data_IF_387669889176
#
_entry.id   IF_387669889176
#
_cell.length_a   1.000
_cell.length_b   1.000
_cell.length_c   1.000
_cell.angle_alpha   90.00
_cell.angle_beta   90.00
_cell.angle_gamma   90.00
#
_symmetry.space_group_name_H-M   'P 1'
#
loop_
_entity.id
_entity.type
_entity.pdbx_description
1 polymer ?
2 non-polymer ?
3 non-polymer ?
4 non-polymer ?
5 non-polymer ?
6 non-polymer ?
7 water ?
#
# COMPACT_ATOMS: atom_id res chain seq x y z
N UNK A 3 13.66 -23.72 5.41
CA UNK A 3 14.19 -22.51 4.67
C UNK A 3 14.25 -21.28 5.59
N UNK A 4 15.48 -20.81 5.78
CA UNK A 4 15.82 -19.68 6.59
C UNK A 4 15.08 -18.35 6.21
N UNK A 5 15.10 -18.00 4.90
CA UNK A 5 14.41 -16.80 4.35
C UNK A 5 12.88 -16.94 4.57
N UNK A 6 12.32 -18.12 4.24
CA UNK A 6 10.92 -18.41 4.53
C UNK A 6 10.64 -18.30 6.05
N UNK A 7 11.51 -18.83 6.90
CA UNK A 7 11.27 -18.73 8.36
C UNK A 7 11.25 -17.26 8.85
N UNK A 8 12.04 -16.38 8.25
CA UNK A 8 12.02 -14.94 8.56
C UNK A 8 10.61 -14.34 8.39
N UNK A 9 9.85 -14.87 7.43
CA UNK A 9 8.51 -14.38 7.12
C UNK A 9 7.53 -15.05 8.08
N UNK A 10 7.56 -16.37 8.13
CA UNK A 10 6.67 -17.19 8.99
C UNK A 10 6.67 -16.75 10.47
N UNK A 11 7.86 -16.43 10.99
CA UNK A 11 8.02 -15.97 12.36
C UNK A 11 7.39 -14.62 12.61
N UNK A 12 7.11 -13.85 11.56
CA UNK A 12 6.54 -12.51 11.65
C UNK A 12 5.07 -12.41 11.21
N UNK A 13 4.40 -13.55 11.06
CA UNK A 13 2.96 -13.59 11.01
C UNK A 13 2.40 -13.77 12.41
N UNK A 14 1.52 -12.86 12.80
CA UNK A 14 0.88 -12.85 14.13
C UNK A 14 -0.59 -13.25 13.96
N UNK A 15 -1.05 -14.22 14.74
CA UNK A 15 -2.44 -14.71 14.62
C UNK A 15 -3.36 -14.17 15.72
N UNK A 16 -4.54 -13.69 15.32
CA UNK A 16 -5.54 -13.11 16.22
C UNK A 16 -6.87 -13.85 16.03
N UNK A 17 -7.19 -14.74 16.97
CA UNK A 17 -8.46 -15.47 16.93
C UNK A 17 -9.62 -14.51 17.03
N UNK A 18 -10.67 -14.82 16.28
CA UNK A 18 -11.96 -14.18 16.44
C UNK A 18 -11.95 -12.75 16.03
N UNK A 19 -11.06 -12.41 15.09
CA UNK A 19 -11.09 -11.12 14.43
C UNK A 19 -11.23 -11.29 12.89
N UNK A 20 -12.19 -10.58 12.26
CA UNK A 20 -13.18 -9.66 12.83
C UNK A 20 -14.40 -10.39 13.40
N UNK A 21 -14.51 -11.71 13.25
CA UNK A 21 -15.66 -12.43 13.70
C UNK A 21 -15.25 -13.67 14.44
N UNK A 22 -16.08 -14.11 15.39
CA UNK A 22 -15.77 -15.35 16.11
C UNK A 22 -15.44 -16.61 15.24
N UNK A 23 -14.46 -17.42 15.67
CA UNK A 23 -14.16 -18.76 15.08
C UNK A 23 -13.04 -18.83 14.03
N UNK A 24 -12.74 -17.65 13.54
CA UNK A 24 -11.80 -17.39 12.50
C UNK A 24 -10.43 -17.13 13.18
N UNK A 25 -9.34 -17.09 12.40
CA UNK A 25 -8.06 -16.57 12.89
C UNK A 25 -7.49 -15.57 11.87
N UNK A 26 -7.33 -14.33 12.31
CA UNK A 26 -6.77 -13.29 11.49
C UNK A 26 -5.25 -13.46 11.46
N UNK A 27 -4.68 -13.51 10.26
CA UNK A 27 -3.24 -13.64 10.06
C UNK A 27 -2.74 -12.23 9.75
N UNK A 28 -2.02 -11.66 10.70
CA UNK A 28 -1.57 -10.26 10.65
C UNK A 28 -0.14 -10.21 10.10
N UNK A 29 0.01 -9.54 8.96
CA UNK A 29 1.33 -9.33 8.29
C UNK A 29 2.10 -8.17 8.84
N UNK A 30 1.53 -7.39 9.77
CA UNK A 30 2.20 -6.19 10.27
C UNK A 30 3.67 -6.44 10.73
N UNK A 31 3.93 -7.54 11.46
CA UNK A 31 5.35 -7.69 11.90
C UNK A 31 6.33 -7.95 10.72
N UNK A 32 5.82 -8.51 9.61
CA UNK A 32 6.64 -8.65 8.42
C UNK A 32 7.12 -7.28 7.92
N UNK A 33 6.21 -6.31 7.86
CA UNK A 33 6.52 -4.97 7.36
C UNK A 33 7.47 -4.25 8.36
N UNK A 34 7.30 -4.56 9.65
CA UNK A 34 8.04 -3.88 10.74
C UNK A 34 9.50 -4.36 10.85
N UNK A 35 9.78 -5.58 10.34
CA UNK A 35 11.11 -6.15 10.36
C UNK A 35 11.67 -6.10 8.94
N UNK A 36 12.66 -5.22 8.72
CA UNK A 36 13.13 -5.05 7.37
C UNK A 36 13.70 -6.31 6.74
N UNK A 37 14.31 -7.18 7.55
CA UNK A 37 14.85 -8.40 7.00
C UNK A 37 13.71 -9.34 6.56
N UNK A 38 12.61 -9.33 7.31
CA UNK A 38 11.44 -10.16 6.99
C UNK A 38 10.76 -9.68 5.68
N UNK A 39 10.57 -8.36 5.60
CA UNK A 39 9.96 -7.77 4.44
C UNK A 39 10.81 -8.07 3.19
N UNK A 40 12.11 -7.82 3.29
CA UNK A 40 13.01 -8.11 2.23
C UNK A 40 12.97 -9.60 1.80
N UNK A 41 12.87 -10.49 2.80
CA UNK A 41 12.80 -11.91 2.56
C UNK A 41 11.51 -12.27 1.76
N UNK A 42 10.38 -11.65 2.14
CA UNK A 42 9.05 -11.92 1.52
C UNK A 42 9.08 -11.47 0.06
N UNK A 43 9.57 -10.27 -0.17
CA UNK A 43 9.72 -9.75 -1.55
C UNK A 43 10.65 -10.63 -2.40
N UNK A 44 11.79 -11.01 -1.84
CA UNK A 44 12.76 -11.85 -2.51
C UNK A 44 12.22 -13.21 -2.89
N UNK A 45 11.51 -13.85 -1.98
CA UNK A 45 10.91 -15.16 -2.24
C UNK A 45 9.88 -15.09 -3.36
N UNK A 46 9.06 -14.03 -3.36
CA UNK A 46 8.03 -13.83 -4.40
C UNK A 46 8.71 -13.58 -5.74
N UNK A 47 9.72 -12.72 -5.74
CA UNK A 47 10.39 -12.30 -6.97
C UNK A 47 11.13 -13.48 -7.57
N UNK A 48 11.82 -14.25 -6.73
CA UNK A 48 12.47 -15.46 -7.14
C UNK A 48 11.53 -16.48 -7.78
N UNK A 49 10.43 -16.81 -7.10
CA UNK A 49 9.45 -17.70 -7.68
C UNK A 49 8.96 -17.20 -9.05
N UNK A 50 8.64 -15.91 -9.13
CA UNK A 50 8.08 -15.35 -10.36
C UNK A 50 9.05 -15.41 -11.57
N UNK A 51 10.32 -15.04 -11.34
CA UNK A 51 11.34 -15.14 -12.39
C UNK A 51 11.58 -16.59 -12.79
N UNK A 52 11.60 -17.50 -11.81
CA UNK A 52 11.75 -18.94 -12.05
C UNK A 52 10.55 -19.53 -12.86
N UNK A 53 9.38 -18.90 -12.76
CA UNK A 53 8.16 -19.42 -13.41
C UNK A 53 7.78 -18.75 -14.74
N UNK A 54 8.15 -17.48 -14.92
CA UNK A 54 7.76 -16.68 -16.08
C UNK A 54 8.89 -16.03 -16.85
N UNK A 55 10.12 -16.21 -16.36
CA UNK A 55 11.28 -15.54 -16.95
C UNK A 55 11.03 -14.07 -17.15
N UNK A 56 11.19 -13.62 -18.38
CA UNK A 56 11.00 -12.23 -18.72
C UNK A 56 9.63 -11.85 -19.20
N UNK A 57 8.62 -12.71 -19.05
CA UNK A 57 7.31 -12.45 -19.68
C UNK A 57 6.37 -11.48 -18.93
N UNK A 58 6.72 -11.11 -17.71
CA UNK A 58 5.82 -10.26 -16.90
C UNK A 58 6.02 -8.80 -17.33
N UNK A 59 4.93 -8.16 -17.76
CA UNK A 59 4.97 -6.71 -18.04
C UNK A 59 4.80 -5.84 -16.80
N UNK A 60 3.82 -6.19 -15.96
CA UNK A 60 3.44 -5.40 -14.79
C UNK A 60 3.03 -6.30 -13.64
N UNK A 61 3.33 -5.81 -12.44
CA UNK A 61 2.64 -6.27 -11.23
C UNK A 61 1.35 -5.40 -11.05
N UNK A 62 0.27 -6.04 -10.60
CA UNK A 62 -0.94 -5.35 -10.17
C UNK A 62 -1.09 -5.56 -8.65
N UNK A 63 -1.11 -4.44 -7.92
CA UNK A 63 -1.29 -4.43 -6.49
C UNK A 63 -2.74 -4.18 -6.13
N UNK A 64 -3.25 -5.01 -5.21
CA UNK A 64 -4.63 -4.88 -4.76
C UNK A 64 -4.84 -4.03 -3.45
N UNK A 65 -5.64 -3.00 -3.59
CA UNK A 65 -6.09 -2.14 -2.48
C UNK A 65 -6.75 -2.93 -1.35
N UNK A 66 -6.34 -2.78 -0.07
CA UNK A 66 -5.26 -1.90 0.39
C UNK A 66 -3.94 -2.60 0.72
N UNK A 67 -4.00 -3.74 1.41
CA UNK A 67 -2.78 -4.41 1.91
C UNK A 67 -1.82 -4.92 0.81
N UNK A 68 -2.38 -5.25 -0.36
CA UNK A 68 -1.59 -5.57 -1.56
C UNK A 68 -0.69 -4.43 -2.00
N UNK A 69 -1.11 -3.19 -1.72
CA UNK A 69 -0.30 -2.00 -1.98
C UNK A 69 1.04 -2.00 -1.19
N UNK A 70 1.06 -2.70 -0.07
CA UNK A 70 2.27 -2.83 0.74
C UNK A 70 3.31 -3.70 0.06
N UNK A 71 2.87 -4.56 -0.84
CA UNK A 71 3.77 -5.52 -1.51
C UNK A 71 4.04 -5.24 -3.00
N UNK A 72 3.04 -4.75 -3.73
CA UNK A 72 3.10 -4.46 -5.17
C UNK A 72 4.30 -3.68 -5.63
N UNK A 73 4.45 -2.43 -5.12
CA UNK A 73 5.56 -1.60 -5.56
C UNK A 73 6.92 -2.21 -5.33
N UNK A 74 7.16 -2.78 -4.13
CA UNK A 74 8.43 -3.43 -3.79
C UNK A 74 8.72 -4.68 -4.66
N UNK A 75 7.70 -5.50 -4.90
CA UNK A 75 7.83 -6.63 -5.82
C UNK A 75 8.12 -6.19 -7.27
N UNK A 76 7.37 -5.21 -7.76
CA UNK A 76 7.60 -4.66 -9.07
C UNK A 76 9.03 -4.13 -9.19
N UNK A 77 9.46 -3.32 -8.21
CA UNK A 77 10.84 -2.77 -8.16
C UNK A 77 11.88 -3.87 -8.20
N UNK A 78 11.71 -4.93 -7.40
CA UNK A 78 12.68 -6.05 -7.39
C UNK A 78 12.80 -6.71 -8.79
N UNK A 79 11.69 -6.73 -9.52
CA UNK A 79 11.57 -7.35 -10.84
C UNK A 79 11.89 -6.41 -12.05
N UNK A 80 12.16 -5.13 -11.75
CA UNK A 80 12.42 -4.09 -12.74
C UNK A 80 11.18 -3.63 -13.49
N UNK A 81 10.02 -3.77 -12.87
CA UNK A 81 8.73 -3.54 -13.50
C UNK A 81 7.94 -2.43 -12.82
N UNK A 82 7.03 -1.85 -13.56
CA UNK A 82 6.02 -1.02 -12.95
C UNK A 82 4.92 -1.81 -12.25
N UNK A 83 4.20 -1.08 -11.42
CA UNK A 83 3.08 -1.60 -10.66
C UNK A 83 1.82 -0.83 -11.03
N UNK A 84 0.80 -1.56 -11.45
CA UNK A 84 -0.50 -0.93 -11.66
C UNK A 84 -1.39 -1.15 -10.42
N UNK A 85 -2.37 -0.29 -10.30
CA UNK A 85 -3.32 -0.29 -9.19
C UNK A 85 -4.71 -0.81 -9.51
N UNK A 86 -5.16 -1.74 -8.66
CA UNK A 86 -6.55 -2.14 -8.62
C UNK A 86 -7.14 -1.68 -7.26
N UNK A 87 -8.14 -0.80 -7.33
CA UNK A 87 -8.66 -0.12 -6.15
C UNK A 87 -10.06 -0.51 -5.75
N UNK A 88 -10.39 -0.22 -4.49
CA UNK A 88 -11.77 -0.26 -4.06
C UNK A 88 -12.51 0.84 -4.85
N UNK A 89 -13.73 0.53 -5.30
CA UNK A 89 -14.48 1.45 -6.14
C UNK A 89 -14.67 2.83 -5.50
N UNK A 90 -14.51 3.87 -6.33
CA UNK A 90 -14.83 5.26 -5.96
C UNK A 90 -13.60 6.10 -5.71
N UNK A 91 -12.42 5.52 -5.88
CA UNK A 91 -11.17 6.19 -5.53
C UNK A 91 -10.36 6.68 -6.75
N UNK A 92 -10.58 6.04 -7.87
CA UNK A 92 -9.81 6.29 -9.06
C UNK A 92 -10.44 7.37 -9.97
N UNK A 93 -9.63 8.36 -10.44
CA UNK A 93 -10.15 9.28 -11.43
C UNK A 93 -10.15 8.64 -12.86
N UNK A 94 -10.76 9.29 -13.83
CA UNK A 94 -10.72 8.80 -15.24
C UNK A 94 -11.74 7.69 -15.50
N UNK A 95 -11.88 7.27 -16.75
CA UNK A 95 -12.81 6.19 -17.04
C UNK A 95 -12.37 4.89 -16.40
N UNK A 96 -13.32 4.17 -15.83
CA UNK A 96 -13.04 2.97 -15.08
C UNK A 96 -14.03 1.85 -15.45
N UNK A 97 -13.65 0.65 -15.07
CA UNK A 97 -14.54 -0.47 -14.99
C UNK A 97 -14.44 -1.01 -13.58
N UNK A 98 -15.47 -1.73 -13.19
CA UNK A 98 -15.56 -2.27 -11.84
C UNK A 98 -16.19 -3.67 -11.81
N UNK A 99 -15.94 -4.37 -10.73
CA UNK A 99 -16.36 -5.76 -10.59
C UNK A 99 -16.69 -6.07 -9.14
N UNK A 100 -17.88 -6.62 -8.95
CA UNK A 100 -18.41 -6.88 -7.61
C UNK A 100 -17.99 -8.24 -7.21
N UNK A 101 -17.93 -8.40 -5.91
CA UNK A 101 -17.58 -9.64 -5.30
C UNK A 101 -18.20 -9.62 -3.88
N UNK A 102 -18.22 -10.80 -3.26
CA UNK A 102 -18.86 -10.97 -1.97
C UNK A 102 -17.73 -10.77 -0.98
N UNK A 103 -17.92 -9.82 -0.07
CA UNK A 103 -16.99 -9.58 1.03
C UNK A 103 -17.87 -9.51 2.27
N UNK A 104 -17.55 -10.34 3.26
CA UNK A 104 -18.36 -10.46 4.49
C UNK A 104 -19.81 -10.80 4.11
N UNK A 105 -20.79 -10.05 4.63
CA UNK A 105 -22.23 -10.37 4.42
C UNK A 105 -22.92 -9.69 3.22
N UNK A 106 -22.21 -8.80 2.53
CA UNK A 106 -22.73 -8.02 1.39
C UNK A 106 -21.73 -7.87 0.23
N UNK A 107 -21.89 -6.82 -0.58
CA UNK A 107 -21.11 -6.68 -1.82
C UNK A 107 -20.06 -5.58 -1.75
N UNK A 108 -18.87 -5.88 -2.27
CA UNK A 108 -17.82 -4.88 -2.44
C UNK A 108 -17.44 -4.88 -3.92
N UNK A 109 -16.76 -3.83 -4.37
CA UNK A 109 -16.40 -3.68 -5.76
C UNK A 109 -14.95 -3.19 -5.89
N UNK A 110 -14.18 -3.85 -6.77
CA UNK A 110 -12.86 -3.38 -7.21
C UNK A 110 -13.01 -2.62 -8.52
N UNK A 111 -12.03 -1.78 -8.81
CA UNK A 111 -12.08 -0.89 -9.98
C UNK A 111 -10.67 -0.69 -10.55
N UNK A 112 -10.60 -0.48 -11.85
CA UNK A 112 -9.37 -0.26 -12.56
C UNK A 112 -9.66 0.81 -13.59
N UNK A 113 -8.68 1.69 -13.82
CA UNK A 113 -8.76 2.64 -14.93
C UNK A 113 -8.77 1.86 -16.28
N UNK A 114 -9.69 2.23 -17.15
CA UNK A 114 -9.79 1.64 -18.49
C UNK A 114 -8.42 1.65 -19.22
N UNK A 115 -7.61 2.67 -18.97
CA UNK A 115 -6.31 2.76 -19.62
C UNK A 115 -5.12 2.16 -18.81
N UNK A 116 -5.39 1.34 -17.78
CA UNK A 116 -4.34 0.77 -16.92
C UNK A 116 -3.39 -0.14 -17.71
N UNK A 117 -3.95 -0.93 -18.64
CA UNK A 117 -3.23 -1.90 -19.46
C UNK A 117 -3.74 -1.84 -20.89
N UNK A 118 -2.89 -2.25 -21.83
CA UNK A 118 -3.23 -2.42 -23.23
C UNK A 118 -3.52 -3.88 -23.44
N UNK A 119 -4.34 -4.18 -24.44
CA UNK A 119 -4.57 -5.57 -24.78
C UNK A 119 -3.27 -6.39 -24.98
N UNK A 120 -3.26 -7.58 -24.36
CA UNK A 120 -2.18 -8.50 -24.49
C UNK A 120 -1.07 -8.31 -23.47
N UNK A 121 -1.06 -7.20 -22.73
CA UNK A 121 -0.05 -7.04 -21.67
C UNK A 121 -0.22 -8.08 -20.55
N UNK A 122 0.91 -8.54 -20.04
CA UNK A 122 0.94 -9.70 -19.16
C UNK A 122 1.19 -9.26 -17.72
N UNK A 123 0.36 -9.72 -16.81
CA UNK A 123 0.30 -9.17 -15.48
C UNK A 123 0.33 -10.27 -14.41
N UNK A 124 1.02 -9.98 -13.31
CA UNK A 124 0.95 -10.79 -12.10
C UNK A 124 0.27 -9.94 -11.00
N UNK A 125 -0.75 -10.50 -10.39
CA UNK A 125 -1.50 -9.85 -9.32
C UNK A 125 -0.91 -10.27 -7.94
N UNK A 126 -0.67 -9.28 -7.10
CA UNK A 126 -0.23 -9.53 -5.70
C UNK A 126 -1.20 -8.95 -4.66
N UNK A 127 -1.45 -9.73 -3.63
CA UNK A 127 -2.15 -9.30 -2.45
C UNK A 127 -1.47 -9.96 -1.22
N UNK A 128 -1.82 -9.51 -0.04
CA UNK A 128 -1.21 -10.07 1.15
C UNK A 128 -1.68 -11.50 1.43
N UNK A 129 -2.97 -11.74 1.17
CA UNK A 129 -3.66 -12.92 1.70
C UNK A 129 -4.76 -13.37 0.74
N UNK A 130 -4.76 -14.65 0.45
CA UNK A 130 -5.86 -15.34 -0.28
C UNK A 130 -6.71 -16.16 0.70
N UNK A 131 -8.00 -15.83 0.76
CA UNK A 131 -8.97 -16.49 1.63
C UNK A 131 -9.99 -17.18 0.69
N UNK A 132 -11.18 -16.63 0.52
CA UNK A 132 -12.12 -17.18 -0.45
C UNK A 132 -11.66 -17.04 -1.92
N UNK A 133 -10.76 -16.09 -2.18
CA UNK A 133 -10.36 -15.75 -3.54
C UNK A 133 -11.31 -14.78 -4.25
N UNK A 134 -12.30 -14.25 -3.57
CA UNK A 134 -13.23 -13.33 -4.17
C UNK A 134 -12.54 -12.04 -4.66
N UNK A 135 -11.60 -11.53 -3.87
CA UNK A 135 -10.90 -10.29 -4.19
C UNK A 135 -10.01 -10.54 -5.39
N UNK A 136 -9.22 -11.58 -5.32
CA UNK A 136 -8.32 -11.89 -6.41
C UNK A 136 -9.04 -12.21 -7.73
N UNK A 137 -10.16 -12.91 -7.61
CA UNK A 137 -10.94 -13.26 -8.75
C UNK A 137 -11.54 -12.04 -9.41
N UNK A 138 -12.00 -11.08 -8.62
CA UNK A 138 -12.51 -9.82 -9.15
C UNK A 138 -11.40 -9.05 -9.91
N UNK A 139 -10.19 -9.07 -9.37
CA UNK A 139 -9.03 -8.43 -10.02
C UNK A 139 -8.72 -9.10 -11.37
N UNK A 140 -8.76 -10.43 -11.42
CA UNK A 140 -8.57 -11.15 -12.65
C UNK A 140 -9.67 -10.79 -13.69
N UNK A 141 -10.92 -10.71 -13.27
CA UNK A 141 -12.04 -10.32 -14.13
C UNK A 141 -11.77 -8.96 -14.76
N UNK A 142 -11.34 -8.00 -13.95
CA UNK A 142 -11.03 -6.66 -14.45
C UNK A 142 -9.96 -6.64 -15.51
N UNK A 143 -8.86 -7.35 -15.22
CA UNK A 143 -7.76 -7.46 -16.11
C UNK A 143 -8.16 -8.14 -17.40
N UNK A 144 -8.95 -9.21 -17.31
CA UNK A 144 -9.41 -9.92 -18.50
C UNK A 144 -10.30 -9.00 -19.34
N UNK A 145 -11.00 -8.09 -18.70
CA UNK A 145 -11.89 -7.18 -19.40
C UNK A 145 -11.14 -6.06 -20.10
N UNK A 146 -9.88 -5.79 -19.68
CA UNK A 146 -8.91 -5.01 -20.44
C UNK A 146 -8.12 -5.84 -21.51
N UNK A 147 -8.42 -7.14 -21.64
CA UNK A 147 -7.73 -8.04 -22.58
C UNK A 147 -6.28 -8.26 -22.18
N UNK A 148 -5.99 -8.04 -20.89
CA UNK A 148 -4.69 -8.35 -20.32
C UNK A 148 -4.64 -9.84 -20.02
N UNK A 149 -3.43 -10.37 -20.00
CA UNK A 149 -3.23 -11.77 -19.65
C UNK A 149 -2.71 -11.88 -18.21
N UNK A 150 -3.48 -12.55 -17.35
CA UNK A 150 -3.06 -12.76 -15.98
C UNK A 150 -2.21 -14.01 -15.95
N UNK A 151 -0.91 -13.84 -15.78
CA UNK A 151 0.01 -14.98 -15.76
C UNK A 151 -0.07 -15.80 -14.48
N UNK A 152 -0.33 -15.13 -13.36
CA UNK A 152 -0.36 -15.69 -12.02
C UNK A 152 -0.88 -14.67 -11.01
N UNK A 153 -1.44 -15.19 -9.92
CA UNK A 153 -1.71 -14.45 -8.74
C UNK A 153 -0.85 -15.00 -7.59
N UNK A 154 -0.36 -14.10 -6.75
CA UNK A 154 0.45 -14.48 -5.62
C UNK A 154 0.09 -13.72 -4.36
N UNK A 155 0.44 -14.36 -3.25
CA UNK A 155 0.17 -13.84 -1.88
C UNK A 155 1.24 -14.31 -0.88
N UNK A 156 1.37 -13.59 0.23
CA UNK A 156 2.15 -14.08 1.35
C UNK A 156 1.46 -15.27 2.05
N UNK A 157 0.16 -15.15 2.25
CA UNK A 157 -0.61 -16.11 3.02
C UNK A 157 -1.79 -16.63 2.19
N UNK A 158 -2.05 -17.91 2.42
CA UNK A 158 -3.16 -18.63 1.81
C UNK A 158 -3.89 -19.45 2.88
N UNK A 159 -5.21 -19.33 2.88
CA UNK A 159 -6.04 -20.09 3.84
C UNK A 159 -6.66 -21.22 3.07
N UNK A 160 -6.05 -22.42 3.16
CA UNK A 160 -6.33 -23.47 2.15
C UNK A 160 -7.72 -24.07 2.23
N UNK A 161 -8.31 -24.08 3.42
CA UNK A 161 -9.67 -24.62 3.57
C UNK A 161 -10.75 -23.83 2.85
N UNK A 162 -10.44 -22.60 2.47
CA UNK A 162 -11.37 -21.73 1.77
C UNK A 162 -11.31 -21.91 0.24
N UNK A 163 -10.40 -22.76 -0.26
CA UNK A 163 -10.37 -23.19 -1.65
C UNK A 163 -10.26 -22.01 -2.65
N UNK A 164 -9.53 -20.99 -2.26
CA UNK A 164 -9.26 -19.81 -3.10
C UNK A 164 -8.54 -20.17 -4.40
N UNK A 165 -7.59 -21.10 -4.29
CA UNK A 165 -6.84 -21.63 -5.43
C UNK A 165 -7.77 -22.15 -6.56
N UNK A 166 -8.72 -23.01 -6.19
CA UNK A 166 -9.74 -23.54 -7.15
C UNK A 166 -10.57 -22.43 -7.76
N UNK A 167 -10.97 -21.44 -6.96
CA UNK A 167 -11.73 -20.32 -7.49
C UNK A 167 -11.00 -19.62 -8.65
N UNK A 168 -9.68 -19.43 -8.47
CA UNK A 168 -8.84 -18.77 -9.48
C UNK A 168 -8.52 -19.61 -10.71
N UNK A 169 -8.44 -20.93 -10.52
CA UNK A 169 -8.09 -21.86 -11.56
C UNK A 169 -8.97 -21.57 -12.77
N UNK A 170 -8.38 -21.54 -13.97
CA UNK A 170 -7.05 -22.01 -14.35
C UNK A 170 -5.88 -21.03 -14.18
N UNK A 171 -6.13 -19.81 -13.69
CA UNK A 171 -5.05 -18.87 -13.39
C UNK A 171 -4.17 -19.49 -12.29
N UNK A 172 -2.85 -19.65 -12.55
CA UNK A 172 -1.95 -20.19 -11.50
C UNK A 172 -1.92 -19.30 -10.26
N UNK A 173 -1.64 -19.93 -9.11
CA UNK A 173 -1.57 -19.28 -7.80
C UNK A 173 -0.40 -19.81 -6.97
N UNK A 174 0.27 -18.91 -6.26
CA UNK A 174 1.40 -19.23 -5.42
C UNK A 174 1.32 -18.40 -4.14
N UNK A 175 1.51 -19.07 -2.99
CA UNK A 175 1.61 -18.43 -1.69
C UNK A 175 2.91 -18.81 -0.99
N UNK A 176 3.45 -17.89 -0.19
CA UNK A 176 4.61 -18.21 0.65
C UNK A 176 4.26 -19.17 1.76
N UNK A 177 3.13 -18.89 2.39
CA UNK A 177 2.70 -19.56 3.62
C UNK A 177 1.27 -20.05 3.49
N UNK A 178 1.01 -21.24 4.02
CA UNK A 178 -0.36 -21.84 4.05
C UNK A 178 -0.82 -22.20 5.48
N UNK A 179 -2.03 -21.75 5.81
CA UNK A 179 -2.77 -22.12 7.02
C UNK A 179 -4.10 -22.73 6.59
N UNK A 180 -4.74 -23.50 7.47
CA UNK A 180 -6.08 -24.04 7.19
C UNK A 180 -7.00 -22.81 6.94
N UNK B 3 20.54 14.43 -15.30
CA UNK B 3 19.16 13.87 -15.48
C UNK B 3 18.30 14.00 -14.20
N UNK B 4 17.51 15.09 -14.11
CA UNK B 4 16.68 15.37 -12.91
C UNK B 4 15.72 14.23 -12.54
N UNK B 5 16.06 13.64 -11.40
CA UNK B 5 15.22 12.67 -10.74
C UNK B 5 13.84 13.27 -10.43
N UNK B 6 13.82 14.52 -9.98
CA UNK B 6 12.56 15.17 -9.62
C UNK B 6 11.64 15.34 -10.85
N UNK B 7 12.21 15.72 -12.00
CA UNK B 7 11.45 15.75 -13.27
C UNK B 7 10.85 14.40 -13.67
N UNK B 8 11.55 13.29 -13.38
CA UNK B 8 11.05 11.92 -13.53
C UNK B 8 9.73 11.67 -12.77
N UNK B 9 9.61 12.22 -11.58
CA UNK B 9 8.41 12.10 -10.77
C UNK B 9 7.34 13.08 -11.26
N UNK B 10 7.75 14.33 -11.44
CA UNK B 10 6.85 15.41 -11.86
C UNK B 10 6.12 15.08 -13.14
N UNK B 11 6.87 14.53 -14.09
CA UNK B 11 6.32 14.18 -15.40
C UNK B 11 5.32 12.99 -15.34
N UNK B 12 5.27 12.29 -14.22
CA UNK B 12 4.39 11.14 -14.03
C UNK B 12 3.23 11.41 -13.06
N UNK B 13 3.02 12.69 -12.71
CA UNK B 13 1.78 13.11 -12.07
C UNK B 13 0.74 13.47 -13.15
N UNK B 14 -0.39 12.77 -13.14
CA UNK B 14 -1.48 13.04 -14.06
C UNK B 14 -2.57 13.79 -13.28
N UNK B 15 -3.04 14.91 -13.82
CA UNK B 15 -3.93 15.81 -13.07
C UNK B 15 -5.31 15.82 -13.73
N UNK B 16 -6.32 15.34 -13.00
CA UNK B 16 -7.69 15.23 -13.50
C UNK B 16 -8.57 16.34 -12.91
N UNK B 17 -9.04 17.25 -13.76
CA UNK B 17 -9.94 18.32 -13.31
C UNK B 17 -11.29 17.75 -12.90
N UNK B 18 -11.90 18.38 -11.90
CA UNK B 18 -13.28 18.13 -11.52
C UNK B 18 -13.53 16.72 -10.99
N UNK B 19 -12.51 16.17 -10.36
CA UNK B 19 -12.65 14.90 -9.67
C UNK B 19 -12.14 15.09 -8.24
N UNK B 20 -12.93 14.68 -7.25
CA UNK B 20 -14.28 14.10 -7.40
C UNK B 20 -15.42 15.10 -7.59
N UNK B 21 -15.15 16.38 -7.41
CA UNK B 21 -16.15 17.39 -7.45
C UNK B 21 -15.70 18.48 -8.42
N UNK B 22 -16.65 19.24 -8.96
CA UNK B 22 -16.26 20.34 -9.82
C UNK B 22 -15.32 21.31 -9.14
N UNK B 23 -14.26 21.69 -9.86
CA UNK B 23 -13.35 22.72 -9.36
C UNK B 23 -12.10 22.16 -8.73
N UNK B 24 -12.14 20.91 -8.27
CA UNK B 24 -10.99 20.20 -7.66
C UNK B 24 -10.14 19.53 -8.74
N UNK B 25 -8.83 19.55 -8.58
CA UNK B 25 -7.93 18.85 -9.47
C UNK B 25 -7.31 17.68 -8.70
N UNK B 26 -7.62 16.48 -9.15
CA UNK B 26 -7.07 15.29 -8.54
C UNK B 26 -5.67 15.04 -9.08
N UNK B 27 -4.68 14.91 -8.19
CA UNK B 27 -3.32 14.58 -8.57
C UNK B 27 -3.12 13.09 -8.44
N UNK B 28 -3.00 12.43 -9.59
CA UNK B 28 -2.96 10.94 -9.64
C UNK B 28 -1.50 10.52 -9.78
N UNK B 29 -1.07 9.79 -8.74
CA UNK B 29 0.28 9.19 -8.62
C UNK B 29 0.43 7.88 -9.39
N UNK B 30 -0.66 7.38 -9.96
CA UNK B 30 -0.60 6.10 -10.64
C UNK B 30 0.57 5.96 -11.63
N UNK B 31 0.80 6.96 -12.51
CA UNK B 31 1.92 6.79 -13.46
C UNK B 31 3.32 6.73 -12.83
N UNK B 32 3.53 7.36 -11.68
CA UNK B 32 4.74 7.15 -10.87
C UNK B 32 4.97 5.66 -10.54
N UNK B 33 3.92 5.00 -10.08
CA UNK B 33 3.97 3.59 -9.66
C UNK B 33 4.25 2.70 -10.89
N UNK B 34 3.68 3.11 -12.03
CA UNK B 34 3.71 2.30 -13.26
C UNK B 34 5.04 2.39 -14.01
N UNK B 35 5.80 3.44 -13.74
CA UNK B 35 7.12 3.68 -14.34
C UNK B 35 8.18 3.37 -13.29
N UNK B 36 8.87 2.22 -13.42
CA UNK B 36 9.79 1.84 -12.34
C UNK B 36 10.89 2.91 -12.07
N UNK B 37 11.28 3.67 -13.10
CA UNK B 37 12.31 4.67 -12.92
C UNK B 37 11.77 5.86 -12.11
N UNK B 38 10.50 6.22 -12.36
CA UNK B 38 9.81 7.27 -11.64
C UNK B 38 9.66 6.92 -10.16
N UNK B 39 9.13 5.74 -9.89
CA UNK B 39 9.00 5.25 -8.51
C UNK B 39 10.35 5.21 -7.74
N UNK B 40 11.37 4.63 -8.35
CA UNK B 40 12.74 4.61 -7.83
C UNK B 40 13.25 6.02 -7.48
N UNK B 41 13.02 6.96 -8.39
CA UNK B 41 13.38 8.38 -8.20
C UNK B 41 12.66 8.97 -7.02
N UNK B 42 11.34 8.72 -6.93
CA UNK B 42 10.50 9.24 -5.80
C UNK B 42 10.97 8.77 -4.42
N UNK B 43 11.22 7.46 -4.31
CA UNK B 43 11.73 6.86 -3.08
C UNK B 43 13.13 7.39 -2.77
N UNK B 44 14.00 7.52 -3.77
CA UNK B 44 15.38 7.99 -3.57
C UNK B 44 15.41 9.41 -3.06
N UNK B 45 14.62 10.29 -3.65
CA UNK B 45 14.52 11.68 -3.23
C UNK B 45 14.04 11.79 -1.79
N UNK B 46 12.98 11.08 -1.45
CA UNK B 46 12.45 11.04 -0.08
C UNK B 46 13.50 10.56 0.93
N UNK B 47 14.15 9.45 0.60
CA UNK B 47 15.12 8.83 1.48
C UNK B 47 16.31 9.74 1.69
N UNK B 48 16.80 10.35 0.61
CA UNK B 48 17.92 11.34 0.69
C UNK B 48 17.61 12.54 1.60
N UNK B 49 16.45 13.15 1.36
CA UNK B 49 15.93 14.22 2.26
C UNK B 49 15.91 13.76 3.74
N UNK B 50 15.37 12.59 4.00
CA UNK B 50 15.17 12.09 5.35
C UNK B 50 16.49 11.77 6.04
N UNK B 51 17.42 11.12 5.34
CA UNK B 51 18.74 10.84 5.90
C UNK B 51 19.57 12.13 6.09
N UNK B 52 19.51 13.07 5.16
CA UNK B 52 20.17 14.35 5.31
C UNK B 52 19.62 15.20 6.46
N UNK B 53 18.32 15.07 6.73
CA UNK B 53 17.65 15.84 7.79
C UNK B 53 17.77 15.22 9.21
N UNK B 54 17.62 13.91 9.31
CA UNK B 54 17.51 13.21 10.63
C UNK B 54 18.64 12.23 10.93
N UNK B 55 19.53 12.02 9.94
CA UNK B 55 20.62 11.05 10.08
C UNK B 55 20.12 9.70 10.59
N UNK B 56 20.72 9.21 11.66
CA UNK B 56 20.27 7.98 12.29
C UNK B 56 19.11 8.07 13.29
N UNK B 57 18.45 9.22 13.42
CA UNK B 57 17.40 9.34 14.46
C UNK B 57 16.09 8.60 14.15
N UNK B 58 15.84 8.32 12.87
CA UNK B 58 14.59 7.65 12.47
C UNK B 58 14.62 6.18 12.93
N UNK B 59 13.56 5.75 13.62
CA UNK B 59 13.41 4.35 13.98
C UNK B 59 12.51 3.57 12.99
N UNK B 60 11.40 4.18 12.58
CA UNK B 60 10.42 3.57 11.71
C UNK B 60 9.81 4.62 10.77
N UNK B 61 9.37 4.13 9.60
CA UNK B 61 8.43 4.86 8.74
C UNK B 61 7.03 4.36 9.14
N UNK B 62 6.05 5.27 9.19
CA UNK B 62 4.64 4.95 9.33
C UNK B 62 3.96 5.29 8.00
N UNK B 63 3.36 4.26 7.37
CA UNK B 63 2.59 4.48 6.14
C UNK B 63 1.13 4.60 6.40
N UNK B 64 0.49 5.57 5.73
CA UNK B 64 -0.92 5.83 5.90
C UNK B 64 -1.82 5.14 4.86
N UNK B 65 -2.73 4.35 5.39
CA UNK B 65 -3.78 3.66 4.60
C UNK B 65 -4.55 4.70 3.77
N UNK B 66 -4.75 4.51 2.46
CA UNK B 66 -4.31 3.39 1.67
C UNK B 66 -3.11 3.72 0.75
N UNK B 67 -3.14 4.87 0.08
CA UNK B 67 -2.08 5.25 -0.89
C UNK B 67 -0.66 5.41 -0.25
N UNK B 68 -0.60 5.80 1.03
CA UNK B 68 0.66 5.86 1.75
C UNK B 68 1.32 4.49 1.88
N UNK B 69 0.53 3.43 1.81
CA UNK B 69 1.07 2.04 1.79
C UNK B 69 1.90 1.74 0.51
N UNK B 70 1.63 2.49 -0.56
CA UNK B 70 2.38 2.35 -1.80
C UNK B 70 3.83 2.80 -1.65
N UNK B 71 4.07 3.68 -0.69
CA UNK B 71 5.38 4.32 -0.47
C UNK B 71 6.14 3.93 0.79
N UNK B 72 5.44 3.73 1.90
CA UNK B 72 6.02 3.41 3.21
C UNK B 72 7.01 2.27 3.21
N UNK B 73 6.59 1.08 2.74
CA UNK B 73 7.55 -0.07 2.75
C UNK B 73 8.81 0.13 1.91
N UNK B 74 8.68 0.73 0.73
CA UNK B 74 9.86 0.92 -0.13
C UNK B 74 10.78 1.98 0.49
N UNK B 75 10.18 3.04 1.03
CA UNK B 75 10.94 4.07 1.72
C UNK B 75 11.69 3.52 2.93
N UNK B 76 10.99 2.75 3.75
CA UNK B 76 11.59 2.12 4.90
C UNK B 76 12.76 1.21 4.48
N UNK B 77 12.51 0.35 3.49
CA UNK B 77 13.52 -0.56 2.91
C UNK B 77 14.76 0.21 2.49
N UNK B 78 14.58 1.38 1.84
CA UNK B 78 15.69 2.17 1.36
C UNK B 78 16.53 2.75 2.50
N UNK B 79 15.88 3.05 3.63
CA UNK B 79 16.49 3.59 4.85
C UNK B 79 16.98 2.47 5.80
N UNK B 80 16.76 1.21 5.39
CA UNK B 80 17.12 0.04 6.17
C UNK B 80 16.27 -0.09 7.46
N UNK B 81 15.07 0.45 7.43
CA UNK B 81 14.10 0.50 8.54
C UNK B 81 12.86 -0.32 8.28
N UNK B 82 12.17 -0.65 9.36
CA UNK B 82 10.81 -1.23 9.30
C UNK B 82 9.76 -0.16 9.03
N UNK B 83 8.62 -0.63 8.60
CA UNK B 83 7.45 0.20 8.34
C UNK B 83 6.29 -0.26 9.25
N UNK B 84 5.68 0.69 9.96
CA UNK B 84 4.47 0.43 10.73
C UNK B 84 3.27 1.00 9.99
N UNK B 85 2.07 0.52 10.34
CA UNK B 85 0.88 0.86 9.64
C UNK B 85 -0.07 1.68 10.50
N UNK B 86 -0.62 2.73 9.88
CA UNK B 86 -1.77 3.49 10.41
C UNK B 86 -2.96 3.25 9.45
N UNK B 87 -4.02 2.65 9.97
CA UNK B 87 -5.11 2.18 9.13
C UNK B 87 -6.41 2.94 9.36
N UNK B 88 -7.27 2.88 8.35
CA UNK B 88 -8.67 3.25 8.54
C UNK B 88 -9.26 2.32 9.62
N UNK B 89 -10.03 2.91 10.52
CA UNK B 89 -10.58 2.21 11.67
C UNK B 89 -11.41 0.99 11.26
N UNK B 90 -11.18 -0.09 12.00
CA UNK B 90 -11.92 -1.31 11.86
C UNK B 90 -11.13 -2.43 11.18
N UNK B 91 -9.89 -2.13 10.78
CA UNK B 91 -9.10 -3.05 9.95
C UNK B 91 -8.03 -3.81 10.71
N UNK B 92 -7.56 -3.27 11.83
CA UNK B 92 -6.47 -3.86 12.60
C UNK B 92 -6.96 -4.75 13.73
N UNK B 93 -6.32 -5.93 13.91
CA UNK B 93 -6.64 -6.79 15.06
C UNK B 93 -5.95 -6.34 16.36
N UNK B 94 -6.45 -6.81 17.49
CA UNK B 94 -5.81 -6.56 18.79
C UNK B 94 -6.13 -5.17 19.35
N UNK B 95 -5.46 -4.80 20.47
CA UNK B 95 -5.70 -3.50 21.08
C UNK B 95 -5.25 -2.36 20.16
N UNK B 96 -6.06 -1.31 20.08
CA UNK B 96 -5.80 -0.16 19.21
C UNK B 96 -6.15 1.19 19.88
N UNK B 97 -5.65 2.25 19.28
CA UNK B 97 -6.07 3.58 19.55
C UNK B 97 -6.61 4.12 18.25
N UNK B 98 -7.62 4.96 18.34
CA UNK B 98 -8.22 5.59 17.18
C UNK B 98 -8.47 7.09 17.40
N UNK B 99 -8.51 7.82 16.27
CA UNK B 99 -8.64 9.26 16.26
C UNK B 99 -9.51 9.67 15.06
N UNK B 100 -10.46 10.57 15.37
CA UNK B 100 -11.35 11.17 14.39
C UNK B 100 -10.67 12.25 13.62
N UNK B 101 -11.19 12.50 12.44
CA UNK B 101 -10.78 13.65 11.66
C UNK B 101 -11.86 13.90 10.64
N UNK B 102 -11.86 15.12 10.12
CA UNK B 102 -12.84 15.57 9.15
C UNK B 102 -12.27 15.21 7.76
N UNK B 103 -13.12 14.60 6.96
CA UNK B 103 -12.72 14.07 5.68
C UNK B 103 -13.89 14.31 4.74
N UNK B 104 -13.66 15.15 3.73
CA UNK B 104 -14.72 15.59 2.81
C UNK B 104 -15.86 16.24 3.66
N UNK B 105 -17.09 15.75 3.58
CA UNK B 105 -18.22 16.38 4.31
C UNK B 105 -18.51 15.75 5.67
N UNK B 106 -17.73 14.74 6.05
CA UNK B 106 -18.05 13.92 7.20
C UNK B 106 -16.84 13.62 8.05
N UNK B 107 -16.95 12.60 8.90
CA UNK B 107 -15.87 12.25 9.82
C UNK B 107 -15.35 10.85 9.50
N UNK B 108 -14.03 10.72 9.49
CA UNK B 108 -13.36 9.42 9.29
C UNK B 108 -12.52 9.14 10.53
N UNK B 109 -12.04 7.91 10.66
CA UNK B 109 -11.15 7.58 11.78
C UNK B 109 -9.98 6.73 11.32
N UNK B 110 -8.80 7.07 11.86
CA UNK B 110 -7.60 6.28 11.68
C UNK B 110 -7.35 5.54 12.98
N UNK B 111 -6.53 4.51 12.90
CA UNK B 111 -6.30 3.63 14.04
C UNK B 111 -4.88 3.08 13.94
N UNK B 112 -4.39 2.65 15.08
CA UNK B 112 -3.05 2.09 15.13
C UNK B 112 -3.06 1.03 16.21
N UNK B 113 -2.30 -0.05 16.03
CA UNK B 113 -2.15 -1.04 17.12
C UNK B 113 -1.34 -0.41 18.25
N UNK B 114 -1.77 -0.65 19.48
CA UNK B 114 -1.09 -0.11 20.67
C UNK B 114 0.39 -0.51 20.75
N UNK B 115 0.75 -1.66 20.19
CA UNK B 115 2.12 -2.09 20.22
C UNK B 115 2.93 -1.82 18.94
N UNK B 116 2.38 -1.01 18.02
CA UNK B 116 3.08 -0.60 16.83
C UNK B 116 4.43 0.06 17.16
N UNK B 117 4.44 0.95 18.16
CA UNK B 117 5.60 1.65 18.66
C UNK B 117 5.63 1.63 20.19
N UNK B 118 6.85 1.70 20.76
CA UNK B 118 7.10 1.86 22.18
C UNK B 118 7.45 3.31 22.47
N UNK B 119 7.23 3.75 23.75
CA UNK B 119 7.56 5.12 24.10
C UNK B 119 9.00 5.47 23.79
N UNK B 120 9.16 6.64 23.18
CA UNK B 120 10.49 7.18 22.82
C UNK B 120 10.97 6.85 21.44
N UNK B 121 10.27 5.96 20.76
CA UNK B 121 10.61 5.63 19.37
C UNK B 121 10.22 6.82 18.46
N UNK B 122 11.05 7.02 17.44
CA UNK B 122 10.96 8.17 16.53
C UNK B 122 10.57 7.67 15.13
N UNK B 123 9.65 8.41 14.53
CA UNK B 123 8.94 8.00 13.38
C UNK B 123 8.83 9.16 12.36
N UNK B 124 8.88 8.78 11.07
CA UNK B 124 8.52 9.64 9.96
C UNK B 124 7.25 9.05 9.29
N UNK B 125 6.25 9.88 9.16
CA UNK B 125 4.99 9.50 8.53
C UNK B 125 5.07 9.84 7.00
N UNK B 126 4.65 8.88 6.19
CA UNK B 126 4.59 9.05 4.72
C UNK B 126 3.18 8.81 4.18
N UNK B 127 2.77 9.72 3.33
CA UNK B 127 1.52 9.58 2.59
C UNK B 127 1.80 10.08 1.17
N UNK B 128 0.92 9.77 0.23
CA UNK B 128 1.11 10.22 -1.16
C UNK B 128 0.93 11.75 -1.36
N UNK B 129 -0.03 12.30 -0.61
CA UNK B 129 -0.54 13.65 -0.84
C UNK B 129 -0.98 14.31 0.48
N UNK B 130 -0.53 15.55 0.68
CA UNK B 130 -1.01 16.40 1.74
C UNK B 130 -2.00 17.44 1.17
N UNK B 131 -3.22 17.39 1.65
CA UNK B 131 -4.26 18.33 1.19
C UNK B 131 -4.60 19.29 2.34
N UNK B 132 -5.70 19.06 3.04
CA UNK B 132 -6.02 19.90 4.20
C UNK B 132 -5.06 19.60 5.39
N UNK B 133 -4.46 18.42 5.38
CA UNK B 133 -3.61 18.00 6.48
C UNK B 133 -4.38 17.20 7.53
N UNK B 134 -5.68 16.95 7.33
CA UNK B 134 -6.43 16.26 8.39
C UNK B 134 -5.99 14.82 8.64
N UNK B 135 -5.68 14.10 7.55
CA UNK B 135 -5.28 12.70 7.65
C UNK B 135 -3.94 12.59 8.39
N UNK B 136 -2.99 13.36 7.91
CA UNK B 136 -1.64 13.40 8.51
C UNK B 136 -1.67 13.86 9.97
N UNK B 137 -2.44 14.90 10.25
CA UNK B 137 -2.64 15.38 11.58
C UNK B 137 -3.19 14.29 12.52
N UNK B 138 -4.22 13.55 12.11
CA UNK B 138 -4.73 12.43 12.91
C UNK B 138 -3.64 11.37 13.19
N UNK B 139 -2.78 11.12 12.20
CA UNK B 139 -1.74 10.13 12.32
C UNK B 139 -0.76 10.60 13.37
N UNK B 140 -0.39 11.87 13.31
CA UNK B 140 0.49 12.46 14.33
C UNK B 140 -0.07 12.34 15.75
N UNK B 141 -1.38 12.62 15.89
CA UNK B 141 -2.04 12.48 17.20
C UNK B 141 -1.97 11.06 17.74
N UNK B 142 -2.27 10.08 16.88
CA UNK B 142 -2.17 8.68 17.27
C UNK B 142 -0.77 8.31 17.73
N UNK B 143 0.24 8.69 16.93
CA UNK B 143 1.62 8.40 17.28
C UNK B 143 2.04 9.03 18.62
N UNK B 144 1.62 10.27 18.83
CA UNK B 144 1.91 10.98 20.01
C UNK B 144 1.30 10.26 21.22
N UNK B 145 0.15 9.60 21.05
CA UNK B 145 -0.56 8.92 22.11
C UNK B 145 0.16 7.62 22.52
N UNK B 146 0.99 7.07 21.63
CA UNK B 146 1.86 5.94 21.96
C UNK B 146 3.17 6.43 22.55
N UNK B 147 3.27 7.75 22.78
CA UNK B 147 4.50 8.40 23.23
C UNK B 147 5.68 8.21 22.27
N UNK B 148 5.34 8.06 20.99
CA UNK B 148 6.31 8.11 19.91
C UNK B 148 6.55 9.55 19.49
N UNK B 149 7.76 9.84 19.01
CA UNK B 149 8.13 11.14 18.51
C UNK B 149 8.01 11.22 16.99
N UNK B 150 7.16 12.11 16.49
CA UNK B 150 7.05 12.30 15.04
C UNK B 150 8.11 13.30 14.59
N UNK B 151 9.15 12.83 13.93
CA UNK B 151 10.24 13.70 13.46
C UNK B 151 9.83 14.61 12.30
N UNK B 152 9.01 14.08 11.40
CA UNK B 152 8.61 14.73 10.18
C UNK B 152 7.46 13.93 9.53
N UNK B 153 6.69 14.63 8.72
CA UNK B 153 5.76 13.97 7.80
C UNK B 153 6.17 14.37 6.38
N UNK B 154 6.02 13.43 5.44
CA UNK B 154 6.45 13.62 4.06
C UNK B 154 5.39 13.09 3.07
N UNK B 155 5.35 13.71 1.89
CA UNK B 155 4.44 13.30 0.80
C UNK B 155 5.12 13.53 -0.53
N UNK B 156 4.59 12.90 -1.58
CA UNK B 156 5.03 13.18 -2.91
C UNK B 156 4.48 14.54 -3.37
N UNK B 157 3.26 14.83 -2.99
CA UNK B 157 2.49 15.95 -3.53
C UNK B 157 1.91 16.73 -2.35
N UNK B 158 1.96 18.05 -2.48
CA UNK B 158 1.42 19.00 -1.50
C UNK B 158 0.60 20.07 -2.21
N UNK B 159 -0.62 20.26 -1.74
CA UNK B 159 -1.54 21.27 -2.26
C UNK B 159 -1.46 22.51 -1.38
N UNK B 160 -0.59 23.43 -1.76
CA UNK B 160 -0.19 24.48 -0.86
C UNK B 160 -1.29 25.50 -0.51
N UNK B 161 -2.27 25.68 -1.37
CA UNK B 161 -3.29 26.67 -1.05
C UNK B 161 -4.18 26.15 0.07
N UNK B 162 -4.11 24.85 0.36
CA UNK B 162 -4.90 24.27 1.45
C UNK B 162 -4.25 24.39 2.83
N UNK B 163 -2.98 24.78 2.91
CA UNK B 163 -2.35 25.13 4.18
C UNK B 163 -2.21 23.92 5.12
N UNK B 164 -2.02 22.77 4.54
CA UNK B 164 -1.77 21.55 5.29
C UNK B 164 -0.56 21.64 6.21
N UNK B 165 0.51 22.27 5.70
CA UNK B 165 1.80 22.46 6.38
C UNK B 165 1.60 23.17 7.74
N UNK B 166 0.80 24.23 7.71
CA UNK B 166 0.38 24.96 8.94
C UNK B 166 -0.39 24.11 9.93
N UNK B 167 -1.31 23.28 9.46
CA UNK B 167 -2.05 22.38 10.32
C UNK B 167 -1.08 21.41 11.07
N UNK B 168 -0.05 20.94 10.38
CA UNK B 168 0.93 20.02 11.03
C UNK B 168 1.89 20.72 11.99
N UNK B 169 2.22 21.96 11.72
CA UNK B 169 3.15 22.75 12.58
C UNK B 169 2.78 22.57 14.06
N UNK B 170 3.76 22.29 14.95
CA UNK B 170 5.21 22.38 14.76
C UNK B 170 5.87 21.13 14.18
N UNK B 171 5.12 20.07 13.82
CA UNK B 171 5.72 18.88 13.18
C UNK B 171 6.21 19.31 11.80
N UNK B 172 7.51 19.09 11.49
CA UNK B 172 8.02 19.44 10.18
C UNK B 172 7.38 18.64 9.03
N UNK B 173 7.42 19.22 7.85
CA UNK B 173 6.77 18.64 6.66
C UNK B 173 7.64 18.90 5.42
N UNK B 174 7.66 17.91 4.53
CA UNK B 174 8.39 17.98 3.27
C UNK B 174 7.60 17.23 2.19
N UNK B 175 7.49 17.88 1.04
CA UNK B 175 6.90 17.31 -0.18
C UNK B 175 7.89 17.40 -1.36
N UNK B 176 7.79 16.42 -2.25
CA UNK B 176 8.56 16.44 -3.50
C UNK B 176 8.08 17.55 -4.45
N UNK B 177 6.76 17.63 -4.57
CA UNK B 177 6.07 18.48 -5.56
C UNK B 177 4.98 19.29 -4.92
N UNK B 178 4.81 20.53 -5.38
CA UNK B 178 3.82 21.46 -4.84
C UNK B 178 2.94 21.96 -6.00
N UNK B 179 1.63 21.97 -5.75
CA UNK B 179 0.62 22.57 -6.64
C UNK B 179 -0.22 23.49 -5.77
N UNK B 180 -0.74 24.58 -6.33
CA UNK B 180 -1.77 25.35 -5.62
C UNK B 180 -2.86 24.39 -5.02
#
# INVERSE_FOLDING_TARGET
>A
MADSELQLVEQRIRSFPDFPTPGVVFRDISPVLKDPASFRAAIGLLARHLKATHGGRIDYIAGLDSRGFLFGPSLAQELGLGCVLIRKRGKLPGPTLWASYSLEYGKAELEIQKDALEPGQRVVVVDDLLATGGTMNAACELLGRLQAEVLECVSLVELTSLKGREKLAPVPFFSLLQYE
>B
MADSELQLVEQRIRSFPDFPTPGVVFRDISPVLKDPASFRAAIGLLARHLKATHGGRIDYIAGLDSRGFLFGPSLAQELGLGCVLIRKRGKLPGPTLWASYSLEYGKAELEIQKDALEPGQRVVVVDDLLATGGTMNAACELLGRLQAEVLECVSLVELTSLKGREKLAPVPFFSLLQYE
#
